data_IF_671248894554
#
_entry.id   IF_671248894554
#
_cell.length_a   1.000
_cell.length_b   1.000
_cell.length_c   1.000
_cell.angle_alpha   90.00
_cell.angle_beta   90.00
_cell.angle_gamma   90.00
#
_symmetry.space_group_name_H-M   'P 1'
#
loop_
_entity.id
_entity.type
_entity.pdbx_description
1 polymer ?
#
# COMPACT_ATOMS: atom_id res chain seq x y z
N UNK A 1 20.04 27.70 -18.13
CA UNK A 1 19.78 26.70 -17.17
C UNK A 1 18.74 25.53 -17.75
N UNK A 2 19.15 24.60 -17.83
CA UNK A 2 18.49 23.64 -18.20
C UNK A 2 18.01 22.79 -16.97
N UNK A 3 16.32 22.58 -16.79
CA UNK A 3 15.49 22.00 -16.11
C UNK A 3 15.62 20.56 -16.71
N UNK A 4 16.53 19.63 -15.84
CA UNK A 4 16.67 17.96 -16.01
C UNK A 4 15.09 17.99 -14.95
N UNK A 5 14.13 17.34 -15.90
CA UNK A 5 13.23 16.66 -15.20
C UNK A 5 13.30 15.01 -15.23
N UNK A 6 13.87 14.47 -13.86
CA UNK A 6 13.79 13.00 -13.62
C UNK A 6 12.49 12.72 -13.56
N UNK A 7 12.32 12.23 -14.87
CA UNK A 7 11.47 11.43 -15.33
C UNK A 7 11.52 10.10 -14.07
N UNK A 8 10.87 9.64 -12.79
CA UNK A 8 10.92 8.63 -12.27
C UNK A 8 10.32 7.55 -13.08
N UNK A 9 10.88 6.71 -14.01
CA UNK A 9 10.06 5.41 -14.72
C UNK A 9 9.95 4.14 -13.43
N UNK A 10 9.01 4.39 -13.05
CA UNK A 10 8.32 2.55 -12.64
C UNK A 10 8.46 1.87 -13.32
N UNK A 11 9.40 0.79 -13.45
CA UNK A 11 9.90 -0.22 -14.17
C UNK A 11 8.65 -1.48 -13.49
N UNK A 12 7.88 -1.36 -14.69
CA UNK A 12 7.04 -2.51 -14.21
C UNK A 12 7.60 -3.90 -15.09
N UNK A 13 8.07 -4.89 -14.12
CA UNK A 13 8.22 -5.75 -14.56
C UNK A 13 7.55 -6.89 -14.04
N UNK A 14 6.82 -7.04 -15.66
CA UNK A 14 5.70 -8.37 -15.70
C UNK A 14 6.68 -9.38 -16.35
N UNK A 15 7.15 -10.17 -15.65
CA UNK A 15 7.13 -11.58 -15.72
C UNK A 15 6.03 -12.57 -16.03
N UNK A 16 5.86 -12.89 -16.88
CA UNK A 16 5.07 -14.17 -18.07
C UNK A 16 5.64 -15.44 -17.45
N UNK A 17 5.37 -16.14 -16.30
CA UNK A 17 5.42 -17.62 -16.04
C UNK A 17 4.38 -18.50 -16.24
N UNK A 18 4.72 -19.33 -17.10
CA UNK A 18 3.85 -19.98 -17.95
C UNK A 18 2.39 -19.46 -17.85
N UNK A 19 1.24 -19.83 -18.84
CA UNK A 19 0.30 -19.13 -19.44
C UNK A 19 -1.15 -19.09 -18.22
N UNK A 20 -0.63 -19.51 -17.31
CA UNK A 20 -1.56 -19.59 -16.25
C UNK A 20 -1.37 -18.59 -14.84
N UNK A 21 -0.63 -18.14 -14.88
CA UNK A 21 -0.84 -16.81 -13.67
C UNK A 21 0.46 -15.94 -13.86
N UNK A 22 -0.12 -14.98 -13.94
CA UNK A 22 0.52 -13.35 -14.00
C UNK A 22 0.76 -12.88 -12.22
N UNK A 23 1.77 -12.42 -12.50
CA UNK A 23 2.18 -10.71 -10.85
C UNK A 23 2.48 -10.04 -11.67
N UNK A 24 2.83 -8.59 -11.00
CA UNK A 24 3.14 -7.60 -11.02
C UNK A 24 3.75 -7.09 -9.37
N UNK A 25 5.09 -6.73 -9.22
CA UNK A 25 4.96 -6.32 -8.63
C UNK A 25 5.67 -5.14 -8.19
N UNK A 26 5.50 -4.08 -7.69
CA UNK A 26 5.94 -2.21 -6.98
C UNK A 26 6.00 -2.51 -5.91
N UNK A 27 6.92 -1.42 -5.75
CA UNK A 27 7.05 -1.59 -3.91
C UNK A 27 6.72 -2.67 -3.08
N UNK A 28 6.82 -3.20 -3.12
CA UNK A 28 6.71 -4.16 -2.08
C UNK A 28 5.49 -5.29 -2.40
N UNK A 29 4.77 -4.27 -3.34
CA UNK A 29 3.09 -4.91 -3.38
C UNK A 29 3.02 -5.95 -4.85
N UNK A 30 2.50 -6.99 -4.28
CA UNK A 30 2.44 -8.53 -5.38
C UNK A 30 1.06 -8.37 -6.00
N UNK A 31 0.13 -8.23 -6.93
CA UNK A 31 -0.86 -8.19 -7.65
C UNK A 31 -0.82 -9.67 -8.31
N UNK A 32 -1.91 -10.59 -7.83
CA UNK A 32 -1.55 -12.13 -8.38
C UNK A 32 -2.90 -12.08 -9.38
N UNK A 33 -2.89 -12.52 -10.37
CA UNK A 33 -4.00 -12.83 -11.39
C UNK A 33 -4.03 -14.11 -11.52
N UNK A 34 -5.20 -15.20 -11.54
CA UNK A 34 -4.64 -16.33 -11.76
C UNK A 34 -6.37 -16.62 -12.68
N UNK A 35 -6.27 -17.70 -13.35
CA UNK A 35 -7.39 -18.17 -13.87
C UNK A 35 -7.86 -17.78 -15.44
N UNK A 36 -7.39 -16.20 -16.16
CA UNK A 36 -7.91 -15.74 -16.91
C UNK A 36 -7.53 -16.47 -18.46
N UNK A 37 -6.77 -17.17 -18.52
CA UNK A 37 -6.80 -18.18 -19.63
C UNK A 37 -7.52 -19.37 -19.76
N UNK A 38 -8.86 -19.63 -18.50
CA UNK A 38 -9.08 -20.71 -18.38
C UNK A 38 -8.15 -22.05 -17.85
N UNK A 39 -6.85 -21.92 -17.74
CA UNK A 39 -6.09 -23.18 -17.51
C UNK A 39 -5.47 -23.46 -16.06
N UNK A 40 -6.65 -24.20 -15.94
CA UNK A 40 -6.23 -24.48 -14.52
C UNK A 40 -5.44 -25.63 -14.16
N UNK A 41 -4.59 -26.16 -14.57
CA UNK A 41 -2.87 -27.15 -14.44
C UNK A 41 -2.56 -26.78 -13.35
N UNK A 42 -2.21 -25.50 -13.16
CA UNK A 42 -1.32 -25.23 -11.84
C UNK A 42 -2.07 -25.78 -10.43
N UNK A 43 -3.07 -25.02 -10.59
CA UNK A 43 -4.05 -25.06 -9.03
C UNK A 43 -5.89 -25.28 -9.71
N UNK A 44 -6.69 -26.11 -9.61
CA UNK A 44 -8.00 -26.06 -9.75
C UNK A 44 -8.98 -25.84 -8.48
N UNK A 45 -9.40 -24.55 -8.13
CA UNK A 45 -10.00 -23.84 -6.77
C UNK A 45 -11.41 -24.40 -7.03
N UNK A 46 -11.57 -25.51 -8.33
CA UNK A 46 -13.03 -26.41 -8.22
C UNK A 46 -13.72 -25.11 -8.61
N UNK A 47 -15.49 -25.35 -7.51
CA UNK A 47 -16.43 -24.44 -7.56
C UNK A 47 -16.21 -23.15 -6.29
N UNK A 48 -15.39 -23.05 -6.18
CA UNK A 48 -14.94 -22.09 -5.06
C UNK A 48 -14.59 -21.05 -5.60
N UNK A 49 -15.62 -19.84 -5.07
CA UNK A 49 -15.59 -18.50 -5.39
C UNK A 49 -13.98 -17.61 -4.92
N UNK A 50 -13.46 -18.53 -3.64
CA UNK A 50 -12.21 -17.87 -3.21
C UNK A 50 -11.28 -19.10 -2.81
N UNK A 51 -10.10 -18.98 -3.13
CA UNK A 51 -9.24 -19.60 -2.48
C UNK A 51 -8.14 -18.60 -1.73
N UNK A 52 -6.70 -19.57 -1.16
CA UNK A 52 -5.76 -18.50 0.06
C UNK A 52 -4.50 -18.90 -0.52
N UNK A 53 -3.74 -18.39 -0.35
CA UNK A 53 -2.29 -18.34 -0.88
C UNK A 53 -1.09 -18.57 0.54
N UNK A 54 -0.55 -19.27 0.68
CA UNK A 54 0.49 -19.71 1.98
C UNK A 54 1.53 -18.83 1.62
N UNK A 55 2.18 -17.34 2.25
CA UNK A 55 3.31 -17.01 1.76
C UNK A 55 4.23 -17.06 2.46
N UNK A 56 5.67 -17.19 1.94
CA UNK A 56 6.90 -17.25 3.16
C UNK A 56 7.71 -16.06 2.31
N UNK A 57 9.42 -15.49 2.54
CA UNK A 57 9.96 -14.91 2.37
C UNK A 57 11.00 -15.73 2.07
N UNK A 58 11.67 -15.94 0.52
CA UNK A 58 12.87 -16.52 0.07
C UNK A 58 13.85 -15.47 0.42
N UNK A 59 14.89 -15.36 1.70
CA UNK A 59 15.71 -14.25 2.12
C UNK A 59 16.93 -14.30 1.15
N UNK A 60 17.22 -15.66 0.86
CA UNK A 60 18.64 -15.99 0.36
C UNK A 60 18.93 -16.34 -1.36
N UNK A 61 19.74 -15.85 -2.25
CA UNK A 61 19.95 -16.35 -3.60
C UNK A 61 20.64 -17.67 -3.18
N UNK A 62 19.91 -19.10 -3.45
CA UNK A 62 20.11 -20.21 -2.92
C UNK A 62 20.26 -21.04 -1.76
N UNK A 63 19.43 -20.20 -1.09
CA UNK A 63 18.54 -20.80 -0.05
C UNK A 63 17.58 -21.49 0.15
N UNK A 64 16.68 -22.35 -0.21
CA UNK A 64 15.55 -22.65 -0.12
C UNK A 64 14.90 -22.59 1.99
N UNK A 65 15.58 -21.83 2.21
CA UNK A 65 15.15 -21.10 3.52
C UNK A 65 14.34 -20.59 3.26
N UNK A 66 13.04 -20.56 4.02
CA UNK A 66 11.92 -19.69 3.98
C UNK A 66 11.73 -18.32 4.30
N UNK A 67 12.80 -18.06 4.92
CA UNK A 67 13.49 -16.84 5.10
C UNK A 67 12.58 -16.91 7.00
N UNK A 68 12.87 -15.71 7.50
CA UNK A 68 11.87 -15.19 9.07
C UNK A 68 10.35 -15.48 9.09
N UNK A 69 10.45 -14.82 7.93
CA UNK A 69 8.44 -14.25 7.42
C UNK A 69 8.15 -15.28 7.03
N UNK A 70 6.94 -16.02 7.19
CA UNK A 70 6.39 -16.86 6.83
C UNK A 70 4.98 -17.26 7.40
N UNK A 71 3.93 -17.51 6.62
CA UNK A 71 2.32 -17.44 6.84
C UNK A 71 2.12 -18.68 7.95
N UNK A 72 1.77 -18.91 8.85
CA UNK A 72 1.11 -20.02 9.61
C UNK A 72 0.25 -21.30 8.42
N UNK A 73 0.60 -22.81 8.18
CA UNK A 73 -0.31 -23.10 7.20
C UNK A 73 -1.69 -22.68 7.46
N UNK A 74 -1.75 -22.84 8.90
CA UNK A 74 -3.09 -23.54 9.65
C UNK A 74 -4.08 -22.15 9.73
N UNK A 75 -3.12 -20.78 9.43
CA UNK A 75 -3.42 -20.01 9.32
C UNK A 75 -3.38 -18.57 8.16
N UNK A 76 -3.51 -19.22 6.52
CA UNK A 76 -2.74 -18.23 5.91
C UNK A 76 -3.93 -17.18 5.02
N UNK A 77 -3.66 -15.95 5.47
CA UNK A 77 -4.48 -14.60 5.61
C UNK A 77 -4.57 -13.90 4.60
N UNK A 78 -4.09 -14.23 3.47
CA UNK A 78 -4.04 -13.52 1.71
C UNK A 78 -4.95 -14.36 0.56
N UNK A 79 -5.98 -13.77 0.11
CA UNK A 79 -7.14 -14.60 -0.27
C UNK A 79 -7.03 -13.98 -1.87
N UNK A 80 -6.84 -15.37 -2.70
CA UNK A 80 -8.08 -14.92 -4.04
C UNK A 80 -9.08 -15.23 -4.28
N UNK A 81 -9.78 -14.03 -4.80
CA UNK A 81 -11.07 -13.31 -4.81
C UNK A 81 -11.44 -14.11 -6.89
N UNK A 82 -12.62 -14.43 -6.63
CA UNK A 82 -13.29 -13.99 -8.38
C UNK A 82 -13.63 -12.93 -8.65
N UNK A 83 -12.79 -12.23 -10.12
CA UNK A 83 -13.37 -10.84 -10.28
C UNK A 83 -14.00 -11.02 -11.69
N UNK A 84 -14.84 -10.87 -11.67
CA UNK A 84 -15.72 -11.22 -13.35
C UNK A 84 -15.14 -9.67 -14.05
N UNK A 85 -14.70 -8.68 -13.77
CA UNK A 85 -13.98 -7.42 -14.70
C UNK A 85 -13.05 -8.14 -15.26
N UNK A 86 -11.74 -8.91 -14.59
CA UNK A 86 -10.95 -9.73 -14.53
C UNK A 86 -11.18 -10.70 -15.36
N UNK A 87 -11.70 -11.64 -15.66
CA UNK A 87 -12.42 -12.83 -15.84
C UNK A 87 -11.19 -13.55 -15.24
N UNK A 88 -10.64 -13.37 -14.19
CA UNK A 88 -9.85 -14.10 -13.36
C UNK A 88 -9.82 -14.50 -11.85
N UNK A 89 -9.03 -15.03 -10.63
CA UNK A 89 -8.73 -14.64 -9.75
C UNK A 89 -7.93 -13.91 -9.38
N UNK A 90 -8.23 -13.12 -8.26
CA UNK A 90 -7.26 -11.29 -8.19
C UNK A 90 -6.84 -11.76 -6.98
N UNK A 91 -5.65 -11.85 -6.50
CA UNK A 91 -5.48 -11.33 -4.94
C UNK A 91 -4.09 -10.40 -4.91
N UNK A 92 -3.64 -9.63 -3.94
CA UNK A 92 -3.22 -8.93 -3.52
C UNK A 92 -1.69 -9.12 -2.18
N UNK A 93 -0.48 -9.32 -2.45
CA UNK A 93 0.39 -9.36 -1.01
C UNK A 93 0.93 -8.02 -0.71
N UNK A 94 0.52 -7.68 -0.06
CA UNK A 94 1.62 -6.01 0.19
C UNK A 94 2.03 -6.34 1.21
N UNK A 95 3.66 -6.27 1.23
CA UNK A 95 4.66 -6.87 2.13
C UNK A 95 4.50 -5.30 2.80
N UNK A 96 4.42 -4.37 2.70
CA UNK A 96 4.96 -2.91 3.46
C UNK A 96 3.40 -3.37 4.98
N UNK A 97 2.68 -4.12 5.08
CA UNK A 97 1.75 -3.92 5.56
C UNK A 97 1.53 -5.50 6.15
N UNK A 98 1.54 -6.36 5.29
CA UNK A 98 1.34 -8.15 5.80
C UNK A 98 1.77 -8.68 7.19
N UNK A 99 1.16 -9.16 7.86
CA UNK A 99 1.45 -9.72 8.93
C UNK A 99 1.29 -11.27 8.98
N UNK A 100 2.48 -11.59 9.02
CA UNK A 100 3.21 -13.03 8.61
C UNK A 100 2.56 -14.15 9.98
N UNK A 101 1.66 -14.86 9.91
CA UNK A 101 1.09 -15.37 10.66
C UNK A 101 1.88 -16.61 11.40
N UNK A 102 2.94 -17.08 10.64
CA UNK A 102 3.58 -17.92 11.34
C UNK A 102 4.85 -17.40 12.24
N UNK A 103 5.40 -16.57 11.39
CA UNK A 103 6.28 -15.48 12.62
C UNK A 103 5.83 -15.30 13.12
N UNK A 104 4.71 -14.74 13.31
CA UNK A 104 4.12 -13.83 14.22
C UNK A 104 4.04 -12.27 14.24
N UNK A 105 4.92 -11.99 12.90
CA UNK A 105 5.48 -10.31 12.61
C UNK A 105 5.31 -10.05 11.21
N UNK A 106 5.48 -8.58 10.79
CA UNK A 106 5.56 -7.86 9.90
C UNK A 106 7.13 -8.15 9.37
N UNK A 107 7.23 -7.44 7.98
CA UNK A 107 8.76 -7.35 7.30
C UNK A 107 9.20 -6.15 8.28
N UNK A 108 10.20 -5.86 8.38
CA UNK A 108 10.61 -4.54 8.97
C UNK A 108 11.14 -3.56 7.22
N UNK A 109 10.65 -2.11 7.41
CA UNK A 109 10.86 -1.15 6.60
C UNK A 109 12.40 -1.17 5.87
N UNK A 110 12.58 -1.32 4.64
CA UNK A 110 13.56 -0.68 3.97
C UNK A 110 14.55 -2.57 3.53
N UNK A 111 13.39 -3.62 4.09
CA UNK A 111 14.03 -4.95 4.14
C UNK A 111 13.79 -5.45 2.01
N UNK A 112 15.17 -5.20 1.55
CA UNK A 112 15.20 -6.21 0.16
C UNK A 112 14.65 -7.22 0.13
N UNK A 113 13.61 -7.34 -0.86
CA UNK A 113 13.15 -8.72 -1.10
C UNK A 113 13.55 -9.08 -1.97
N UNK A 114 14.32 -10.11 -2.38
CA UNK A 114 14.68 -10.54 -3.59
C UNK A 114 13.73 -11.47 -4.28
N UNK A 115 12.66 -12.19 -3.88
CA UNK A 115 11.33 -13.13 -3.83
C UNK A 115 10.64 -13.42 -2.98
N UNK A 116 9.58 -13.71 -3.01
CA UNK A 116 8.64 -14.41 -2.02
C UNK A 116 8.18 -16.22 -2.91
N UNK A 117 7.94 -16.88 -1.64
CA UNK A 117 7.18 -18.39 -2.48
C UNK A 117 5.74 -18.41 -1.90
N UNK A 118 5.29 -18.83 -2.63
CA UNK A 118 3.67 -19.08 -2.44
C UNK A 118 3.11 -20.35 -2.73
N UNK A 119 2.39 -21.02 -1.92
CA UNK A 119 1.37 -22.12 -2.34
C UNK A 119 -0.15 -21.76 -2.85
N UNK A 120 -0.84 -21.95 -3.46
CA UNK A 120 -2.38 -22.06 -3.56
C UNK A 120 -3.05 -22.87 -2.43
N UNK A 121 -3.75 -22.88 -2.31
CA UNK A 121 -4.44 -23.57 -1.32
C UNK A 121 -6.25 -23.85 -0.90
N UNK A 122 -7.11 -24.46 -0.59
CA UNK A 122 -8.62 -24.41 -1.03
C UNK A 122 -8.96 -23.95 0.24
N UNK A 123 -8.17 -23.78 1.59
CA UNK A 123 -8.62 -23.43 2.87
C UNK A 123 -7.39 -22.81 3.63
N UNK A 124 -7.84 -21.60 4.94
CA UNK A 124 -7.05 -21.00 5.27
C UNK A 124 -6.60 -21.80 6.36
N UNK A 125 -7.08 -22.54 6.63
CA UNK A 125 -6.76 -24.03 7.94
C UNK A 125 -6.20 -24.70 7.84
N UNK A 126 -5.14 -25.18 6.72
CA UNK A 126 -5.02 -25.84 6.52
C UNK A 126 -5.29 -26.60 5.10
N UNK A 127 -4.79 -27.57 3.96
CA UNK A 127 -5.81 -27.71 2.89
C UNK A 127 -5.97 -29.49 2.41
N UNK A 128 -7.28 -29.51 1.87
CA UNK A 128 -7.25 -31.01 1.61
C UNK A 128 -6.97 -30.87 -0.36
N UNK A 129 -6.35 -29.49 -0.99
CA UNK A 129 -5.52 -29.90 -1.57
C UNK A 129 -5.15 -28.68 -2.18
N UNK A 130 -4.22 -28.61 -2.69
CA UNK A 130 -3.08 -27.29 -3.02
C UNK A 130 -1.97 -27.92 -4.17
N UNK A 131 -1.47 -26.68 -4.93
CA UNK A 131 -0.61 -26.60 -5.49
C UNK A 131 0.65 -26.74 -4.93
N UNK A 132 1.89 -26.88 -6.25
CA UNK A 132 3.06 -26.96 -5.87
C UNK A 132 3.55 -25.52 -5.34
N UNK A 133 4.57 -25.70 -4.91
CA UNK A 133 5.65 -24.00 -4.35
C UNK A 133 5.65 -23.27 -5.45
N UNK A 134 5.54 -21.74 -5.85
CA UNK A 134 6.11 -20.87 -6.67
C UNK A 134 6.86 -20.16 -6.06
N UNK A 135 8.27 -19.78 -6.33
CA UNK A 135 8.48 -18.65 -6.13
C UNK A 135 7.95 -17.18 -7.10
N UNK A 136 7.79 -16.02 -6.58
CA UNK A 136 7.53 -15.06 -7.28
C UNK A 136 9.03 -14.27 -6.93
N UNK A 137 9.82 -14.02 -8.38
CA UNK A 137 10.84 -12.92 -8.34
C UNK A 137 10.49 -11.22 -8.36
N UNK A 138 12.02 -10.92 -8.11
CA UNK A 138 11.08 -9.45 -8.15
C UNK A 138 12.06 -8.88 -7.16
N UNK A 139 12.98 -8.19 -7.23
CA UNK A 139 14.04 -6.95 -5.91
C UNK A 139 12.91 -6.55 -5.97
N UNK A 140 12.81 -6.13 -4.87
CA UNK A 140 11.89 -4.97 -4.28
C UNK A 140 12.34 -4.29 -2.79
N UNK A 141 12.11 -3.10 -2.64
CA UNK A 141 12.22 -2.89 -1.37
C UNK A 141 10.91 -2.61 -0.66
N UNK A 142 10.97 -2.71 0.41
CA UNK A 142 10.01 -1.95 1.61
C UNK A 142 10.04 -0.92 1.33
N UNK A 143 9.18 -0.17 1.39
CA UNK A 143 8.87 1.47 1.59
C UNK A 143 8.12 1.70 2.65
N UNK A 144 8.35 2.39 3.57
CA UNK A 144 7.04 3.14 4.10
C UNK A 144 6.03 3.48 2.84
N UNK A 145 5.42 3.08 2.94
CA UNK A 145 3.95 4.75 2.26
C UNK A 145 4.55 5.90 3.47
N UNK A 146 5.61 6.21 3.45
CA UNK A 146 5.53 7.69 4.14
C UNK A 146 5.02 8.28 3.37
N UNK A 147 3.89 8.67 3.54
CA UNK A 147 3.42 9.73 3.97
C UNK A 147 4.59 10.58 4.30
N UNK A 148 5.50 11.17 3.74
CA UNK A 148 6.84 12.07 3.91
C UNK A 148 6.54 12.60 5.52
N UNK A 149 6.52 12.26 6.45
CA UNK A 149 7.12 13.06 7.57
C UNK A 149 8.05 13.82 7.29
N UNK A 150 7.84 15.17 6.74
CA UNK A 150 8.95 16.11 6.77
C UNK A 150 9.46 16.35 8.14
N UNK A 151 10.77 15.65 8.24
CA UNK A 151 11.37 16.16 9.53
C UNK A 151 11.31 17.00 10.81
N UNK A 152 10.47 16.00 11.57
CA UNK A 152 10.59 16.77 13.03
C UNK A 152 9.57 18.58 13.06
N UNK A 153 8.84 18.42 12.27
CA UNK A 153 8.14 19.60 12.46
C UNK A 153 6.91 19.21 12.87
N UNK A 154 6.61 19.90 14.37
CA UNK A 154 5.36 19.71 14.81
C UNK A 154 4.03 19.76 13.83
N UNK A 155 3.58 18.76 13.64
CA UNK A 155 2.09 18.57 13.10
C UNK A 155 1.09 19.83 12.83
N UNK A 156 0.81 20.53 11.77
CA UNK A 156 -0.49 21.35 11.99
C UNK A 156 -1.80 20.71 12.28
N UNK A 157 -2.60 21.15 13.75
CA UNK A 157 -3.91 20.94 13.78
C UNK A 157 -4.89 21.87 13.64
N UNK A 158 -6.07 21.49 13.56
CA UNK A 158 -7.54 21.88 13.84
C UNK A 158 -7.95 21.78 14.71
N UNK A 159 -8.44 22.59 15.76
CA UNK A 159 -9.62 22.88 16.85
C UNK A 159 -10.45 23.99 17.00
N UNK A 160 -11.19 23.90 17.21
CA UNK A 160 -12.46 24.75 17.03
C UNK A 160 -12.78 25.95 16.12
N UNK A 161 -12.34 25.58 14.90
CA UNK A 161 -12.25 26.19 13.48
C UNK A 161 -10.77 27.10 13.15
N UNK A 162 -10.31 27.12 14.43
CA UNK A 162 -8.68 27.24 14.53
C UNK A 162 -7.35 26.53 13.86
N UNK A 163 -6.62 26.83 13.42
CA UNK A 163 -5.32 25.89 12.71
C UNK A 163 -4.34 26.85 13.81
N UNK A 164 -3.71 25.45 14.25
CA UNK A 164 -2.46 25.85 14.67
C UNK A 164 -1.45 24.99 14.22
N UNK A 165 -0.25 25.55 13.48
CA UNK A 165 0.96 25.37 12.67
C UNK A 165 2.35 25.86 13.11
N UNK A 166 3.12 24.88 13.45
CA UNK A 166 4.54 25.65 13.73
C UNK A 166 5.05 26.31 12.40
N UNK A 167 4.81 26.32 11.33
CA UNK A 167 4.92 26.73 9.85
C UNK A 167 5.15 28.27 10.28
N UNK A 168 5.99 28.82 9.75
CA UNK A 168 5.81 30.60 9.91
C UNK A 168 5.69 30.92 8.50
N UNK A 169 6.01 32.26 8.43
CA UNK A 169 6.06 33.27 7.15
C UNK A 169 4.16 33.15 6.35
N UNK A 170 4.90 33.10 5.17
CA UNK A 170 3.95 33.29 4.29
C UNK A 170 2.65 31.77 3.98
N UNK A 171 1.66 31.87 4.21
CA UNK A 171 0.95 30.63 3.71
C UNK A 171 -0.32 30.78 2.76
N UNK A 172 -0.45 29.75 1.92
CA UNK A 172 -1.57 29.42 1.52
C UNK A 172 -2.36 28.29 1.64
N UNK A 173 -3.77 28.37 2.51
CA UNK A 173 -4.48 27.81 2.92
C UNK A 173 -5.86 27.36 2.37
N UNK A 174 -5.96 26.40 1.43
CA UNK A 174 -7.31 25.77 0.75
C UNK A 174 -8.09 24.80 1.52
N UNK A 175 -9.63 25.24 2.15
CA UNK A 175 -10.50 24.55 2.89
C UNK A 175 -11.39 23.80 1.62
N UNK A 176 -11.27 21.88 2.24
CA UNK A 176 -12.53 21.77 1.27
C UNK A 176 -13.56 20.84 1.87
N UNK A 177 -14.61 20.85 1.37
CA UNK A 177 -14.84 20.21 2.25
C UNK A 177 -14.93 18.30 2.26
N UNK A 178 -15.60 17.45 2.47
CA UNK A 178 -15.09 16.39 2.69
C UNK A 178 -15.50 15.45 0.59
N UNK A 179 -16.50 16.07 0.11
CA UNK A 179 -16.32 16.05 -1.16
C UNK A 179 -15.54 16.22 -2.01
N UNK A 180 -14.32 17.18 -1.80
CA UNK A 180 -13.40 17.90 -2.77
C UNK A 180 -13.62 18.60 -2.68
N UNK A 181 -14.88 19.66 -2.65
CA UNK A 181 -15.00 21.10 -3.27
C UNK A 181 -14.63 22.05 -1.97
N UNK A 182 -14.03 23.02 -3.10
CA UNK A 182 -13.69 23.96 -2.52
C UNK A 182 -14.43 24.96 -1.49
N UNK A 183 -13.97 25.35 -0.04
CA UNK A 183 -15.22 25.93 0.60
C UNK A 183 -14.58 27.37 0.71
N UNK A 184 -13.00 27.73 1.03
CA UNK A 184 -12.46 28.44 1.08
C UNK A 184 -11.43 28.44 0.79
N UNK A 185 -10.63 30.12 0.81
CA UNK A 185 -9.03 29.57 0.39
C UNK A 185 -8.82 31.35 1.35
N UNK A 186 -7.34 31.13 1.89
CA UNK A 186 -6.99 31.98 2.91
C UNK A 186 -5.04 32.30 2.42
N UNK A 187 -5.35 33.74 2.45
CA UNK A 187 -3.33 33.68 2.23
C UNK A 187 -3.05 34.20 3.59
N UNK A 188 -2.16 34.09 4.68
CA UNK A 188 -2.04 34.86 6.26
C UNK A 188 -0.22 34.53 5.95
N UNK A 189 0.02 35.53 6.84
CA UNK A 189 1.49 35.57 7.30
C UNK A 189 1.49 34.66 8.50
N UNK A 190 2.12 33.23 8.67
CA UNK A 190 1.72 32.36 10.16
C UNK A 190 3.16 33.08 11.20
N UNK A 191 3.09 33.58 12.25
CA UNK A 191 3.83 34.36 13.19
C UNK A 191 3.88 33.01 14.80
N UNK A 192 2.76 32.27 14.89
CA UNK A 192 2.75 31.16 15.56
C UNK A 192 1.60 31.31 16.55
N UNK A 193 0.33 32.34 16.13
CA UNK A 193 -0.44 32.36 16.39
C UNK A 193 -1.63 31.62 15.96
N UNK A 194 -2.72 31.33 16.40
CA UNK A 194 -3.52 30.47 15.84
C UNK A 194 -4.30 31.53 14.99
N UNK A 195 -4.51 30.66 13.28
CA UNK A 195 -5.32 30.81 12.18
C UNK A 195 -6.65 30.50 12.31
N UNK A 196 -7.58 31.60 12.23
CA UNK A 196 -9.28 31.42 12.01
C UNK A 196 -9.50 31.09 10.82
N UNK A 197 -9.97 29.90 10.57
CA UNK A 197 -10.66 29.35 9.51
C UNK A 197 -11.55 30.13 8.69
N UNK A 198 -12.50 30.40 9.81
CA UNK A 198 -14.19 31.43 9.76
C UNK A 198 -14.76 30.20 8.69
N UNK A 199 -14.92 29.42 9.54
CA UNK A 199 -16.16 28.38 8.78
C UNK A 199 -17.55 29.11 9.22
N UNK A 200 -18.58 28.63 8.79
CA UNK A 200 -19.61 29.00 8.65
C UNK A 200 -21.05 28.05 9.14
N UNK A 201 -20.17 26.95 8.70
CA UNK A 201 -21.17 25.46 8.92
C UNK A 201 -20.31 24.14 9.05
N UNK A 202 -20.24 23.36 10.41
CA UNK A 202 -20.49 22.31 10.82
C UNK A 202 -20.20 21.22 9.66
N UNK A 203 -19.06 20.56 9.90
CA UNK A 203 -19.09 19.33 8.78
C UNK A 203 -17.47 18.41 8.88
N UNK A 204 -16.78 17.71 8.12
CA UNK A 204 -15.59 17.60 7.73
C UNK A 204 -14.97 18.52 7.14
N UNK A 205 -14.34 18.69 7.19
CA UNK A 205 -12.91 19.51 6.41
C UNK A 205 -11.63 18.44 6.03
N UNK A 206 -11.06 19.13 5.02
CA UNK A 206 -9.50 18.97 4.61
C UNK A 206 -8.85 20.31 4.55
N UNK A 207 -8.08 20.81 5.27
CA UNK A 207 -7.41 22.03 4.74
C UNK A 207 -5.91 21.32 4.57
N UNK A 208 -5.61 22.07 3.15
CA UNK A 208 -4.66 22.30 2.38
C UNK A 208 -3.35 23.50 2.88
N UNK A 209 -2.35 22.96 3.68
CA UNK A 209 -1.38 24.47 3.64
C UNK A 209 -0.38 23.98 3.13
N UNK A 210 0.15 25.23 2.15
CA UNK A 210 1.37 25.54 1.25
C UNK A 210 2.04 26.63 1.87
N UNK A 211 3.01 26.20 1.59
CA UNK A 211 4.21 27.53 2.19
C UNK A 211 5.67 27.22 0.88
N UNK A 212 6.70 28.24 1.39
CA UNK A 212 7.99 28.04 0.21
C UNK A 212 8.34 26.65 -0.10
N UNK A 213 8.52 26.13 0.81
CA UNK A 213 9.01 24.48 0.96
C UNK A 213 8.30 23.61 1.59
N UNK A 214 6.73 23.84 2.06
CA UNK A 214 6.19 22.85 2.88
C UNK A 214 4.43 23.03 2.18
N UNK A 215 3.93 21.59 2.32
CA UNK A 215 2.56 21.59 2.32
C UNK A 215 1.95 20.39 3.03
N UNK A 216 1.38 20.43 3.67
CA UNK A 216 0.39 19.47 4.49
C UNK A 216 -0.92 19.59 4.42
N UNK A 217 -1.67 18.78 4.56
CA UNK A 217 -3.03 18.26 4.63
C UNK A 217 -3.49 17.58 6.15
N UNK A 218 -4.96 18.46 6.62
CA UNK A 218 -4.88 18.17 7.88
C UNK A 218 -6.70 17.94 7.61
N UNK A 219 -6.82 16.76 8.14
CA UNK A 219 -8.40 16.28 8.41
C UNK A 219 -9.04 17.30 9.47
N UNK A 220 -10.19 17.71 9.93
CA UNK A 220 -10.64 18.24 10.89
C UNK A 220 -11.95 18.03 10.98
N UNK A 221 -12.79 17.83 12.77
CA UNK A 221 -14.27 18.51 12.19
C UNK A 221 -14.56 19.82 12.85
N UNK A 222 -15.24 20.66 12.25
CA UNK A 222 -15.93 21.56 12.86
C UNK A 222 -17.57 21.99 13.32
#
# INVERSE_FOLDING_TARGET
MKKIYSLAFAAFASVALSAQSTYTVTNGVYKLTYGKSGDWSFYNPQSNPTFYVHVWSAQSDGDNNKGNFDDSWNNSNTMMNWDATENAYVGTIDLNSKFFTGSNSTMPQGTVVQRIGIVFKNKSNGADFQSVDRDLEGPTTLTTLAVSESNGKAKSQVAAGKLFTSAKGNLDLTVYDFGGKVIKTLKTNANGNPIDLNLSQKGLYLVKISGNNFSEVVKFAY
#
